data_IF_439475194388
#
_entry.id   IF_439475194388
#
_cell.length_a   1.000
_cell.length_b   1.000
_cell.length_c   1.000
_cell.angle_alpha   90.00
_cell.angle_beta   90.00
_cell.angle_gamma   90.00
#
_symmetry.space_group_name_H-M   'P 1'
#
loop_
_entity.id
_entity.type
_entity.pdbx_description
1 polymer ?
#
# COMPACT_ATOMS: atom_id res chain seq x y z
N UNK A 1 56.89 -1.36 3.67
CA UNK A 1 56.51 -0.74 5.13
C UNK A 1 55.67 -0.02 4.75
N UNK A 2 56.06 1.10 4.18
CA UNK A 2 54.98 2.15 4.01
C UNK A 2 53.44 1.99 4.22
N UNK A 3 52.84 1.07 3.38
CA UNK A 3 51.38 0.48 3.30
C UNK A 3 51.18 -0.16 4.56
N UNK A 4 52.00 -1.01 5.69
CA UNK A 4 51.87 -1.29 6.88
C UNK A 4 51.67 -0.58 7.82
N UNK A 5 52.20 0.27 7.75
CA UNK A 5 51.89 2.05 8.76
C UNK A 5 50.85 2.35 8.80
N UNK A 6 50.35 2.62 7.18
CA UNK A 6 48.64 3.24 6.51
C UNK A 6 47.76 2.92 7.51
N UNK A 7 47.91 0.90 7.56
CA UNK A 7 46.93 0.44 8.04
C UNK A 7 46.75 -0.02 9.71
N UNK A 8 47.99 0.55 10.05
CA UNK A 8 48.12 0.47 11.64
C UNK A 8 47.27 1.47 11.99
N UNK A 9 47.73 2.77 11.55
CA UNK A 9 47.46 3.96 11.82
C UNK A 9 45.79 4.51 11.58
N UNK A 10 45.00 3.60 10.55
CA UNK A 10 43.90 4.04 10.16
C UNK A 10 42.63 2.50 11.01
N UNK A 11 43.18 2.13 11.27
CA UNK A 11 42.18 0.57 12.44
C UNK A 11 41.86 1.51 13.64
N UNK A 12 42.22 2.47 14.59
CA UNK A 12 41.54 3.12 15.46
C UNK A 12 40.21 4.17 14.94
N UNK A 13 40.50 4.71 13.49
CA UNK A 13 39.20 4.80 12.67
C UNK A 13 38.42 3.99 12.47
N UNK A 14 38.55 2.84 12.09
CA UNK A 14 37.32 1.93 11.83
C UNK A 14 36.80 1.41 13.04
N UNK A 15 37.58 2.12 14.38
CA UNK A 15 36.89 1.29 15.63
C UNK A 15 36.53 2.43 16.51
N UNK A 16 36.42 3.33 15.63
CA UNK A 16 35.67 5.07 16.28
C UNK A 16 34.63 4.76 15.64
N UNK A 17 34.01 4.38 14.58
CA UNK A 17 32.87 3.98 14.02
C UNK A 17 32.12 3.07 15.48
N UNK A 18 31.47 3.56 16.14
CA UNK A 18 30.83 2.47 16.71
C UNK A 18 30.12 1.23 15.93
N UNK A 19 30.79 0.00 16.22
CA UNK A 19 30.27 -0.77 15.74
C UNK A 19 28.57 -0.97 16.30
N UNK A 20 27.81 -0.69 15.46
CA UNK A 20 26.18 -0.47 15.36
C UNK A 20 26.27 -1.85 15.31
N UNK A 21 26.29 -2.85 16.25
CA UNK A 21 25.65 -4.15 16.55
C UNK A 21 24.48 -3.93 15.85
N UNK A 22 24.03 -5.04 15.14
CA UNK A 22 22.81 -4.29 14.10
C UNK A 22 21.58 -4.75 15.25
N UNK A 23 21.37 -4.34 16.53
CA UNK A 23 20.26 -4.45 17.11
C UNK A 23 19.04 -4.39 16.64
N UNK A 24 18.73 -5.74 16.01
CA UNK A 24 17.23 -5.68 15.51
C UNK A 24 16.58 -5.34 16.19
N UNK A 25 15.47 -4.42 15.99
CA UNK A 25 14.90 -3.57 17.04
C UNK A 25 13.69 -4.61 16.71
N UNK A 26 13.34 -5.87 16.93
CA UNK A 26 12.36 -6.95 17.26
C UNK A 26 10.96 -6.18 17.61
N UNK A 27 10.55 -4.72 17.84
CA UNK A 27 9.27 -4.35 17.99
C UNK A 27 9.73 -3.40 16.23
N UNK A 28 10.43 -2.72 16.08
CA UNK A 28 10.11 -2.49 14.54
C UNK A 28 10.04 -3.35 13.64
N UNK A 29 10.66 -4.86 13.76
CA UNK A 29 10.08 -5.43 12.58
C UNK A 29 8.82 -6.01 12.64
N UNK A 30 8.57 -6.53 14.26
CA UNK A 30 6.71 -7.04 14.30
C UNK A 30 5.93 -5.89 13.61
N UNK A 31 6.62 -5.22 13.71
CA UNK A 31 5.49 -3.64 13.65
C UNK A 31 5.13 -3.60 12.09
N UNK A 32 6.59 -3.60 11.70
CA UNK A 32 6.52 -3.60 10.06
C UNK A 32 5.80 -4.78 9.34
N UNK A 33 6.16 -5.63 10.06
CA UNK A 33 5.63 -6.70 9.36
C UNK A 33 3.70 -6.96 9.57
N UNK A 34 3.61 -6.76 10.50
CA UNK A 34 1.94 -6.53 10.58
C UNK A 34 1.61 -5.48 9.58
N UNK A 35 2.18 -4.34 9.87
CA UNK A 35 1.73 -3.56 8.73
C UNK A 35 1.23 -3.64 7.69
N UNK A 36 2.86 -4.48 7.36
CA UNK A 36 2.23 -5.10 5.57
C UNK A 36 1.43 -6.19 5.11
N UNK A 37 1.32 -6.86 6.64
CA UNK A 37 0.06 -7.86 6.52
C UNK A 37 -1.47 -6.75 6.57
N UNK A 38 -1.46 -6.29 7.45
CA UNK A 38 -2.78 -5.06 7.26
C UNK A 38 -3.00 -4.50 6.18
N UNK A 39 -1.85 -4.11 5.34
CA UNK A 39 -2.39 -3.23 3.92
C UNK A 39 -2.66 -4.55 2.96
N UNK A 40 -2.06 -5.74 3.12
CA UNK A 40 -2.35 -6.29 1.67
C UNK A 40 -3.86 -7.13 2.31
N UNK A 41 -4.61 -7.03 3.20
CA UNK A 41 -6.11 -7.48 3.85
C UNK A 41 -7.01 -6.05 3.70
N UNK A 42 -6.36 -4.94 3.83
CA UNK A 42 -6.69 -3.59 3.39
C UNK A 42 -7.61 -3.28 1.50
N UNK A 43 -6.28 -3.77 1.15
CA UNK A 43 -6.67 -4.10 -0.48
C UNK A 43 -7.81 -5.25 -0.50
N UNK A 44 -7.46 -6.13 0.11
CA UNK A 44 -8.14 -7.47 -0.47
C UNK A 44 -9.36 -7.58 -0.14
N UNK A 45 -9.83 -6.78 1.08
CA UNK A 45 -11.24 -7.03 1.77
C UNK A 45 -11.85 -5.65 0.89
N UNK A 46 -11.31 -4.41 0.63
CA UNK A 46 -11.81 -3.43 -0.11
C UNK A 46 -12.05 -3.61 -1.41
N UNK A 47 -11.18 -4.56 -2.19
CA UNK A 47 -11.69 -4.62 -3.35
C UNK A 47 -12.69 -5.79 -3.75
N UNK A 48 -12.97 -6.37 -2.62
CA UNK A 48 -13.97 -8.10 -2.75
C UNK A 48 -15.44 -7.00 -3.30
N UNK A 49 -15.28 -6.06 -2.43
CA UNK A 49 -17.21 -5.32 -2.26
C UNK A 49 -17.29 -4.55 -3.68
N UNK A 50 -16.23 -3.79 -3.99
CA UNK A 50 -16.18 -3.10 -4.99
C UNK A 50 -16.34 -3.86 -6.55
N UNK A 51 -15.27 -4.99 -6.63
CA UNK A 51 -16.00 -5.81 -7.92
C UNK A 51 -17.11 -6.39 -7.79
N UNK A 52 -17.63 -6.80 -6.40
CA UNK A 52 -19.07 -7.46 -6.87
C UNK A 52 -19.95 -6.33 -7.02
N UNK A 53 -19.90 -5.18 -6.61
CA UNK A 53 -20.87 -4.17 -6.79
C UNK A 53 -20.50 -3.43 -8.29
N UNK A 54 -19.43 -3.68 -8.82
CA UNK A 54 -19.31 -3.25 -10.29
C UNK A 54 -20.06 -4.48 -10.83
N UNK A 55 -19.62 -5.83 -11.11
CA UNK A 55 -19.93 -6.46 -11.78
C UNK A 55 -21.71 -6.72 -11.43
N UNK A 56 -22.57 -6.61 -10.63
CA UNK A 56 -23.71 -5.91 -10.39
C UNK A 56 -24.28 -4.89 -11.55
N UNK A 57 -23.85 -3.82 -11.63
CA UNK A 57 -23.93 -2.63 -12.21
C UNK A 57 -23.87 -2.73 -13.42
N UNK A 58 -22.95 -3.07 -14.00
CA UNK A 58 -22.64 -3.44 -15.37
C UNK A 58 -23.47 -4.31 -15.79
N UNK A 59 -23.29 -5.85 -15.18
CA UNK A 59 -24.69 -6.66 -15.71
C UNK A 59 -25.70 -5.89 -16.05
N UNK A 60 -26.43 -5.30 -14.88
CA UNK A 60 -28.15 -4.18 -15.12
C UNK A 60 -27.56 -3.17 -16.44
N UNK A 61 -26.47 -2.75 -16.60
CA UNK A 61 -26.43 -1.71 -17.56
C UNK A 61 -26.55 -2.00 -19.28
N UNK A 62 -25.48 -3.24 -19.26
CA UNK A 62 -25.58 -4.33 -20.71
C UNK A 62 -26.62 -4.95 -20.78
N UNK A 63 -28.00 -5.63 -19.78
CA UNK A 63 -29.11 -6.09 -19.78
C UNK A 63 -30.32 -4.41 -20.63
N UNK A 64 -30.19 -3.68 -19.79
CA UNK A 64 -30.42 -2.32 -20.12
C UNK A 64 -30.36 -1.68 -21.18
N UNK A 65 -29.34 -1.99 -21.70
CA UNK A 65 -28.57 -1.47 -23.71
C UNK A 65 -29.23 -2.59 -24.16
N UNK A 66 -29.18 -4.03 -23.98
CA UNK A 66 -29.60 -4.72 -24.80
C UNK A 66 -30.96 -4.73 -25.60
N UNK A 67 -32.17 -4.46 -24.46
CA UNK A 67 -32.91 -4.09 -24.53
C UNK A 67 -33.75 -2.94 -25.20
N UNK A 68 -33.00 -1.37 -24.78
CA UNK A 68 -33.30 -0.20 -25.21
C UNK A 68 -31.96 0.46 -25.80
N UNK A 69 -31.58 -0.05 -27.27
CA UNK A 69 -30.36 0.41 -27.53
C UNK A 69 -30.68 1.33 -27.99
N UNK A 70 -31.64 2.72 -28.37
CA UNK A 70 -31.44 4.16 -28.01
C UNK A 70 -31.64 4.87 -26.94
N UNK A 71 -31.06 3.87 -25.71
CA UNK A 71 -31.02 4.73 -24.75
C UNK A 71 -29.88 4.16 -24.45
N UNK A 72 -29.20 3.77 -25.04
CA UNK A 72 -27.55 3.83 -24.30
C UNK A 72 -26.57 4.96 -24.11
N UNK A 73 -26.67 5.79 -24.28
CA UNK A 73 -25.87 7.28 -24.10
C UNK A 73 -26.32 7.33 -22.63
N UNK A 74 -27.98 7.65 -22.40
CA UNK A 74 -28.20 7.70 -20.81
C UNK A 74 -27.80 6.75 -20.15
N UNK A 75 -27.81 5.49 -20.51
CA UNK A 75 -27.37 4.39 -19.36
C UNK A 75 -25.59 4.41 -19.03
N UNK A 76 -25.30 4.92 -20.27
CA UNK A 76 -23.34 5.14 -19.95
C UNK A 76 -23.20 6.38 -19.04
N UNK A 77 -24.22 6.98 -19.35
CA UNK A 77 -23.85 8.41 -18.22
C UNK A 77 -24.36 7.61 -16.77
N UNK A 78 -25.20 6.97 -16.67
CA UNK A 78 -25.32 6.67 -15.42
C UNK A 78 -24.82 5.85 -14.78
N UNK A 79 -24.45 5.10 -15.44
CA UNK A 79 -23.47 4.08 -15.00
C UNK A 79 -21.84 4.52 -14.81
N UNK A 80 -21.84 5.14 -15.60
CA UNK A 80 -20.05 5.83 -15.24
C UNK A 80 -19.98 6.51 -13.61
N UNK A 81 -20.91 7.31 -13.65
CA UNK A 81 -21.24 7.92 -12.99
C UNK A 81 -21.19 6.56 -11.02
N UNK A 82 -22.23 6.03 -11.87
CA UNK A 82 -21.98 4.62 -10.30
C UNK A 82 -20.99 4.37 -10.29
N UNK A 83 -20.43 3.93 -11.09
CA UNK A 83 -18.59 2.89 -11.13
C UNK A 83 -17.89 4.15 -10.70
N UNK A 84 -17.86 4.90 -10.67
CA UNK A 84 -16.72 6.28 -10.05
C UNK A 84 -17.32 6.28 -8.81
N UNK A 85 -18.52 6.20 -8.29
CA UNK A 85 -18.97 6.04 -6.82
C UNK A 85 -18.23 4.70 -6.22
N UNK A 86 -18.59 3.49 -6.79
CA UNK A 86 -17.87 2.58 -6.75
C UNK A 86 -16.52 2.58 -6.34
N UNK A 87 -15.80 2.78 -7.09
CA UNK A 87 -14.45 2.83 -7.35
C UNK A 87 -13.80 4.02 -6.03
N UNK A 88 -14.54 4.72 -5.48
CA UNK A 88 -14.08 5.55 -4.31
C UNK A 88 -13.54 4.88 -3.26
N UNK A 89 -14.51 3.47 -3.14
CA UNK A 89 -14.48 2.64 -2.30
C UNK A 89 -13.36 2.05 -2.41
N UNK A 90 -12.61 1.52 -3.36
CA UNK A 90 -11.44 0.99 -3.83
C UNK A 90 -9.98 1.53 -3.88
N UNK A 91 -10.48 2.83 -4.06
CA UNK A 91 -8.97 3.93 -3.64
C UNK A 91 -9.03 4.18 -2.02
N UNK A 92 -9.95 4.05 -1.34
CA UNK A 92 -9.79 4.15 0.14
C UNK A 92 -9.31 3.53 0.43
N UNK A 93 -9.19 2.25 0.27
CA UNK A 93 -8.15 1.13 0.99
C UNK A 93 -6.92 0.95 0.08
N UNK A 94 -6.80 1.66 -1.02
CA UNK A 94 -5.84 1.64 -1.19
C UNK A 94 -4.62 2.88 -0.71
N UNK A 95 -5.02 4.23 -0.53
CA UNK A 95 -4.72 4.79 0.14
C UNK A 95 -4.42 4.51 1.82
N UNK A 96 -5.30 4.20 2.35
CA UNK A 96 -4.95 2.76 3.71
C UNK A 96 -3.35 2.03 3.36
N UNK A 97 -3.55 0.98 2.57
CA UNK A 97 -2.42 0.88 2.04
C UNK A 97 -1.02 1.25 2.23
N UNK A 98 -1.55 2.11 1.42
CA UNK A 98 0.07 2.78 0.65
C UNK A 98 0.15 3.74 2.19
N UNK A 99 -0.15 4.22 2.83
CA UNK A 99 0.09 5.15 4.41
C UNK A 99 0.48 4.07 5.17
N UNK A 100 0.03 3.00 5.16
CA UNK A 100 1.11 1.80 5.96
C UNK A 100 2.43 1.37 5.65
N UNK A 101 2.32 1.43 4.04
CA UNK A 101 3.52 0.72 3.86
C UNK A 101 4.89 1.96 3.58
N UNK A 102 4.51 3.29 3.18
CA UNK A 102 5.01 4.27 2.98
C UNK A 102 5.36 5.68 3.71
N UNK A 103 3.73 5.68 4.45
CA UNK A 103 3.94 6.83 5.86
C UNK A 103 3.31 6.24 7.04
N UNK A 104 3.69 5.39 7.33
CA UNK A 104 3.17 4.63 8.61
C UNK A 104 3.16 5.06 9.75
N UNK A 105 2.18 5.29 10.39
CA UNK A 105 2.27 6.69 11.47
C UNK A 105 2.98 6.08 12.75
N UNK A 106 2.93 4.48 12.77
CA UNK A 106 3.49 3.64 13.93
C UNK A 106 5.07 3.79 14.22
N UNK A 107 5.50 4.23 13.47
CA UNK A 107 7.13 4.04 13.21
C UNK A 107 7.47 5.39 14.18
N UNK A 108 6.83 6.34 14.70
CA UNK A 108 6.66 7.78 15.14
C UNK A 108 6.60 7.11 16.74
N UNK A 109 6.48 6.11 17.17
CA UNK A 109 5.92 5.71 18.49
C UNK A 109 6.39 5.03 19.15
N UNK A 110 7.45 3.93 17.98
CA UNK A 110 8.69 2.96 18.31
C UNK A 110 10.24 3.52 18.05
N UNK A 111 10.23 4.69 17.76
CA UNK A 111 11.61 5.35 17.20
C UNK A 111 12.00 6.28 18.27
N UNK A 112 11.59 6.44 19.40
CA UNK A 112 11.77 7.34 20.70
C UNK A 112 13.24 6.63 21.65
#
# INVERSE_FOLDING_TARGET
MMAVVLTIVCSPLVYAASEEVATIDYTKAIVIGLSVFAAGFAIALGTIGTGLGMGNGLNGATNAVGRNPEAQGKVLLTMMVGLAMIESLAIYALVVALILLYANPLLKYIGG
#
